data_IF_933972906409
#
_entry.id   IF_933972906409
#
_cell.length_a   1.000
_cell.length_b   1.000
_cell.length_c   1.000
_cell.angle_alpha   90.00
_cell.angle_beta   90.00
_cell.angle_gamma   90.00
#
_symmetry.space_group_name_H-M   'P 1'
#
loop_
_entity.id
_entity.type
_entity.pdbx_description
1 polymer ?
#
# COMPACT_ATOMS: atom_id res chain seq x y z
N UNK A 1 -24.34 8.58 1.69
CA UNK A 1 -22.85 8.65 1.40
C UNK A 1 -22.90 7.00 0.39
N UNK A 2 -23.08 7.09 -0.56
CA UNK A 2 -22.38 6.08 -1.29
C UNK A 2 -21.70 5.91 -1.85
N UNK A 3 -21.21 4.73 -1.31
CA UNK A 3 -19.12 4.64 -1.55
C UNK A 3 -19.00 3.51 -2.36
N UNK A 4 -18.16 3.86 -3.31
CA UNK A 4 -17.69 3.15 -4.45
C UNK A 4 -16.42 2.12 -3.96
N UNK A 5 -16.16 0.73 -3.75
CA UNK A 5 -15.06 0.32 -3.55
C UNK A 5 -14.43 -0.12 -4.51
N UNK A 6 -12.77 0.54 -5.45
CA UNK A 6 -12.12 -0.40 -6.19
C UNK A 6 -10.82 -0.53 -5.89
N UNK A 7 -10.58 -1.76 -6.16
CA UNK A 7 -9.35 -2.79 -6.11
C UNK A 7 -8.21 -2.26 -7.37
N UNK A 8 -6.82 -2.22 -6.62
CA UNK A 8 -5.68 -2.26 -7.51
C UNK A 8 -4.81 -2.98 -7.02
N UNK A 9 -4.06 -3.45 -7.89
CA UNK A 9 -2.86 -4.16 -7.60
C UNK A 9 -1.92 -3.64 -8.02
N UNK A 10 -0.72 -3.22 -7.19
CA UNK A 10 0.77 -2.34 -7.51
C UNK A 10 1.43 -3.52 -7.58
N UNK A 11 1.96 -3.52 -9.38
CA UNK A 11 2.80 -4.54 -9.77
C UNK A 11 4.03 -4.46 -9.28
N UNK A 12 4.25 -3.19 -8.59
CA UNK A 12 6.03 -3.10 -8.58
C UNK A 12 6.07 -4.06 -6.93
N UNK A 13 5.21 -3.87 -5.82
CA UNK A 13 5.59 -4.89 -4.59
C UNK A 13 4.60 -6.02 -4.40
N UNK A 14 3.84 -6.23 -5.51
CA UNK A 14 2.76 -7.13 -5.88
C UNK A 14 2.23 -7.41 -4.51
N UNK A 15 1.48 -5.76 -4.13
CA UNK A 15 0.74 -5.50 -3.10
C UNK A 15 -0.42 -4.96 -2.97
N UNK A 16 -1.73 -5.84 -2.77
CA UNK A 16 -2.82 -5.56 -2.49
C UNK A 16 -3.32 -4.20 -1.95
N UNK A 17 -3.81 -3.20 -2.91
CA UNK A 17 -4.22 -2.25 -2.71
C UNK A 17 -5.48 -1.35 -2.43
N UNK A 18 -6.35 -1.32 -1.45
CA UNK A 18 -7.87 -1.20 -1.62
C UNK A 18 -7.86 0.07 -1.35
N UNK A 19 -8.85 0.61 -2.65
CA UNK A 19 -8.91 2.19 -2.64
C UNK A 19 -10.34 2.56 -2.41
N UNK A 20 -10.70 3.29 -1.77
CA UNK A 20 -12.11 3.67 -1.22
C UNK A 20 -12.67 5.66 -2.25
N UNK A 21 -13.39 5.00 -2.80
CA UNK A 21 -13.84 6.21 -3.83
C UNK A 21 -15.37 6.74 -3.40
N UNK A 22 -15.63 7.83 -3.20
CA UNK A 22 -16.83 8.27 -2.99
C UNK A 22 -17.58 8.29 -4.75
N UNK A 23 -18.53 7.84 -4.51
CA UNK A 23 -19.48 7.75 -5.95
C UNK A 23 -19.75 8.78 -6.34
N UNK A 24 -20.10 10.07 -5.94
CA UNK A 24 -20.79 11.63 -6.24
C UNK A 24 -19.37 12.05 -6.88
N UNK A 25 -18.09 12.38 -5.66
CA UNK A 25 -16.93 13.45 -6.53
C UNK A 25 -16.09 12.47 -7.01
N UNK A 26 -16.05 10.93 -6.87
CA UNK A 26 -15.21 10.22 -7.72
C UNK A 26 -13.78 10.47 -6.81
N UNK A 27 -13.67 10.99 -5.90
CA UNK A 27 -12.65 11.33 -4.83
C UNK A 27 -11.93 10.08 -4.20
N UNK A 28 -11.13 9.81 -3.72
CA UNK A 28 -10.48 8.67 -2.68
C UNK A 28 -10.48 9.17 -1.59
N UNK A 29 -10.85 8.64 -1.08
CA UNK A 29 -11.62 8.99 0.55
C UNK A 29 -10.57 7.88 1.79
N UNK A 30 -10.65 6.88 1.16
CA UNK A 30 -9.27 6.38 2.09
C UNK A 30 -8.24 5.08 1.34
N UNK A 31 -7.68 4.83 1.43
CA UNK A 31 -6.52 3.61 1.25
C UNK A 31 -5.67 2.72 2.24
N UNK A 32 -5.94 1.32 1.38
CA UNK A 32 -6.07 0.34 2.80
C UNK A 32 -4.71 -0.60 1.94
N UNK A 33 -3.48 -1.01 2.33
CA UNK A 33 -3.11 0.08 3.35
C UNK A 33 -2.56 1.29 2.78
N UNK A 34 -2.41 2.16 4.04
CA UNK A 34 -1.90 3.32 3.31
C UNK A 34 -0.19 3.13 3.05
N UNK A 35 -0.62 4.79 2.08
CA UNK A 35 1.22 4.77 1.44
C UNK A 35 1.92 5.14 2.83
N UNK A 36 2.06 5.52 3.38
CA UNK A 36 3.09 5.26 4.75
C UNK A 36 3.54 4.02 5.12
N UNK A 37 2.36 3.14 5.41
CA UNK A 37 2.18 2.01 5.85
C UNK A 37 3.42 0.95 5.17
N UNK A 38 2.90 1.24 3.78
CA UNK A 38 3.68 0.28 2.28
C UNK A 38 5.49 0.54 2.30
N UNK A 39 5.21 2.42 2.66
CA UNK A 39 6.87 2.83 2.52
C UNK A 39 7.75 2.70 4.15
N UNK A 40 7.05 2.17 5.04
CA UNK A 40 7.40 1.78 6.10
C UNK A 40 7.73 -0.19 6.38
N UNK A 41 7.25 -0.47 5.96
CA UNK A 41 7.32 -2.20 5.15
C UNK A 41 8.27 -2.71 4.48
N UNK A 42 8.33 -1.49 3.45
CA UNK A 42 9.42 -1.43 2.69
C UNK A 42 10.72 -1.18 3.12
N UNK A 43 10.95 0.15 4.30
CA UNK A 43 12.12 0.22 4.65
C UNK A 43 12.56 -1.24 5.51
N UNK A 44 11.55 -1.27 6.00
CA UNK A 44 11.59 -2.73 6.85
C UNK A 44 12.78 -3.63 6.67
N UNK A 45 11.99 -4.09 5.31
CA UNK A 45 12.37 -5.44 4.23
C UNK A 45 14.06 -4.48 3.82
N UNK A 46 14.11 -3.49 3.22
CA UNK A 46 15.39 -3.25 2.93
C UNK A 46 16.42 -3.82 4.19
N UNK A 47 16.08 -2.83 5.40
CA UNK A 47 16.85 -2.78 6.64
C UNK A 47 17.11 -4.64 7.25
N UNK A 48 15.96 -5.43 7.02
CA UNK A 48 16.35 -6.56 7.41
C UNK A 48 17.43 -7.22 6.39
N UNK A 49 16.87 -6.95 5.25
CA UNK A 49 18.19 -7.34 3.91
C UNK A 49 19.19 -7.38 4.52
N UNK A 50 19.84 -5.73 4.40
CA UNK A 50 21.66 -5.90 4.59
C UNK A 50 21.75 -6.19 5.47
N UNK A 51 20.82 -6.34 7.17
CA UNK A 51 21.26 -7.31 8.41
C UNK A 51 21.62 -8.58 8.04
N UNK A 52 20.97 -9.02 7.42
CA UNK A 52 20.94 -10.56 6.72
C UNK A 52 22.39 -10.74 5.42
N UNK A 53 22.58 -9.81 4.88
CA UNK A 53 23.77 -9.96 3.98
C UNK A 53 25.34 -9.92 4.79
N UNK A 54 24.95 -9.03 5.52
CA UNK A 54 25.83 -8.80 6.86
C UNK A 54 26.51 -9.97 8.08
N UNK A 55 25.56 -10.81 8.12
CA UNK A 55 25.64 -11.92 8.80
C UNK A 55 25.78 -13.16 7.62
N UNK A 56 25.84 -13.22 6.51
CA UNK A 56 26.46 -14.47 5.89
C UNK A 56 27.28 -14.33 5.12
#
# INVERSE_FOLDING_TARGET
MDVKREFSIQEDSNEVVVKIIDSEEKTVIRQIPTEETIRLSQNIKEMVGLLYDSVS
#
